data_IF_921413536037
#
_entry.id   IF_921413536037
#
_cell.length_a   1.000
_cell.length_b   1.000
_cell.length_c   1.000
_cell.angle_alpha   90.00
_cell.angle_beta   90.00
_cell.angle_gamma   90.00
#
_symmetry.space_group_name_H-M   'P 1'
#
loop_
_entity.id
_entity.type
_entity.pdbx_description
1 polymer ?
#
# COMPACT_ATOMS: atom_id res chain seq x y z
N UNK A 1 -100.34 23.26 2.29
CA UNK A 1 -99.79 22.59 3.37
C UNK A 1 -98.11 22.75 3.13
N UNK A 2 -97.57 23.53 3.76
CA UNK A 2 -96.10 23.48 3.69
C UNK A 2 -95.40 22.49 4.23
N UNK A 3 -94.61 21.46 3.29
CA UNK A 3 -93.78 20.75 4.23
C UNK A 3 -92.33 20.70 4.06
N UNK A 4 -91.81 21.04 5.28
CA UNK A 4 -90.45 21.22 5.74
C UNK A 4 -89.53 19.76 5.49
N UNK A 5 -88.52 20.13 5.09
CA UNK A 5 -86.81 19.41 5.81
C UNK A 5 -87.39 17.34 5.45
N UNK A 6 -86.62 17.13 4.32
CA UNK A 6 -85.74 15.84 4.91
C UNK A 6 -84.64 16.17 4.36
N UNK A 7 -83.23 16.27 4.90
CA UNK A 7 -81.84 16.70 4.66
C UNK A 7 -81.04 15.67 4.50
N UNK A 8 -80.35 15.49 2.90
CA UNK A 8 -78.98 14.64 2.57
C UNK A 8 -78.28 15.55 2.23
N UNK A 9 -77.49 15.65 3.40
CA UNK A 9 -75.97 16.02 3.11
C UNK A 9 -75.32 15.17 2.21
N UNK A 10 -74.95 15.53 0.99
CA UNK A 10 -74.01 14.55 0.61
C UNK A 10 -72.65 14.90 0.71
N UNK A 11 -71.96 14.41 1.62
CA UNK A 11 -70.95 14.23 1.80
C UNK A 11 -69.75 13.60 0.73
N UNK A 12 -69.51 14.20 0.02
CA UNK A 12 -68.42 13.88 -0.90
C UNK A 12 -67.28 13.63 -0.52
N UNK A 13 -67.03 12.14 0.10
CA UNK A 13 -65.70 11.11 0.58
C UNK A 13 -64.69 11.99 -1.07
N UNK A 14 -63.56 12.94 -1.64
CA UNK A 14 -62.90 12.49 -2.06
C UNK A 14 -61.72 11.84 -1.79
N UNK A 15 -61.81 10.52 -1.98
CA UNK A 15 -60.51 9.55 -1.77
C UNK A 15 -59.59 9.77 -2.67
N UNK A 16 -58.65 10.67 -2.13
CA UNK A 16 -57.29 10.67 -3.48
C UNK A 16 -56.60 9.37 -3.23
N UNK A 17 -56.75 9.16 -4.28
CA UNK A 17 -55.89 7.34 -4.90
C UNK A 17 -54.56 7.95 -5.11
N UNK A 18 -53.90 7.36 -3.62
CA UNK A 18 -52.48 7.68 -3.67
C UNK A 18 -51.68 6.40 -4.28
N UNK A 19 -51.31 6.52 -5.76
CA UNK A 19 -50.82 5.55 -6.52
C UNK A 19 -49.17 5.06 -6.10
N UNK A 20 -49.09 3.90 -4.58
CA UNK A 20 -47.67 4.00 -4.23
C UNK A 20 -46.93 2.73 -5.30
N UNK A 21 -46.36 3.51 -5.92
CA UNK A 21 -44.91 2.20 -6.94
C UNK A 21 -44.43 1.70 -5.97
N UNK A 22 -44.60 0.73 -5.90
CA UNK A 22 -43.84 -0.45 -5.37
C UNK A 22 -43.04 -0.83 -6.13
N UNK A 23 -41.68 -0.24 -6.03
CA UNK A 23 -40.75 -0.96 -6.67
C UNK A 23 -40.09 -2.03 -6.06
N UNK A 24 -40.18 -3.30 -6.55
CA UNK A 24 -39.53 -4.75 -6.48
C UNK A 24 -38.21 -4.08 -6.25
N UNK A 25 -37.36 -4.00 -5.27
CA UNK A 25 -36.05 -4.37 -5.15
C UNK A 25 -35.46 -5.63 -5.26
N UNK A 26 -35.35 -6.73 -6.52
CA UNK A 26 -34.79 -7.98 -6.45
C UNK A 26 -33.95 -8.48 -5.40
N UNK A 27 -33.68 -9.39 -4.52
CA UNK A 27 -33.00 -10.05 -4.04
C UNK A 27 -31.38 -9.69 -4.84
N UNK A 28 -30.71 -8.67 -4.00
CA UNK A 28 -29.22 -8.67 -4.19
C UNK A 28 -28.64 -10.52 -4.09
N UNK A 29 -28.03 -10.75 -5.21
CA UNK A 29 -27.44 -11.90 -5.27
C UNK A 29 -26.43 -11.87 -4.09
N UNK A 30 -26.42 -13.21 -3.36
CA UNK A 30 -25.04 -13.17 -2.40
C UNK A 30 -23.81 -13.22 -2.93
N UNK A 31 -23.03 -12.46 -3.01
CA UNK A 31 -21.56 -12.49 -3.08
C UNK A 31 -20.94 -13.96 -2.62
N UNK A 32 -20.70 -14.37 -3.70
CA UNK A 32 -19.55 -15.48 -3.39
C UNK A 32 -18.18 -15.47 -2.68
N UNK A 33 -18.13 -16.52 -2.04
CA UNK A 33 -16.93 -16.50 -0.69
C UNK A 33 -15.68 -16.11 -2.26
N UNK A 34 -14.54 -15.20 -1.49
CA UNK A 34 -12.93 -15.32 -2.34
C UNK A 34 -11.78 -15.86 -1.30
N UNK A 35 -11.13 -16.00 -2.10
CA UNK A 35 -9.70 -16.46 -1.01
C UNK A 35 -8.67 -15.33 -1.63
N UNK A 36 -8.05 -14.32 -0.88
CA UNK A 36 -6.61 -13.86 -1.71
C UNK A 36 -5.33 -14.36 -1.24
N UNK A 37 -4.61 -14.45 -2.19
CA UNK A 37 -3.19 -14.26 -1.83
C UNK A 37 -2.37 -13.38 -1.82
N UNK A 38 -0.78 -13.34 -1.20
CA UNK A 38 -0.41 -11.72 -1.60
C UNK A 38 0.99 -12.28 -1.45
N UNK A 39 1.86 -12.21 -2.54
CA UNK A 39 3.36 -12.30 -2.41
C UNK A 39 4.11 -10.62 -2.32
N UNK A 40 5.29 -10.78 -2.17
CA UNK A 40 6.21 -9.29 -1.88
C UNK A 40 7.17 -9.92 -3.23
N UNK A 41 7.90 -8.80 -3.71
CA UNK A 41 8.93 -9.15 -4.31
C UNK A 41 10.25 -8.16 -4.67
N UNK A 42 11.36 -8.17 -3.83
CA UNK A 42 11.46 -8.96 -2.82
C UNK A 42 11.28 -8.87 -1.73
N UNK A 43 11.41 -10.34 -0.99
CA UNK A 43 10.34 -10.08 0.19
C UNK A 43 11.43 -9.51 1.51
N UNK A 44 12.90 -9.04 0.78
CA UNK A 44 14.01 -8.90 2.26
C UNK A 44 14.27 -7.89 0.88
N UNK A 45 14.76 -6.42 1.21
CA UNK A 45 15.41 -5.48 0.71
C UNK A 45 15.70 -4.14 1.07
N UNK A 46 16.59 -3.37 0.77
CA UNK A 46 17.54 -2.17 1.49
C UNK A 46 16.50 -1.09 1.45
N UNK A 47 16.51 -0.05 2.57
CA UNK A 47 15.54 0.89 2.16
C UNK A 47 15.68 1.46 1.28
N UNK A 48 14.50 2.51 0.19
CA UNK A 48 14.96 3.06 -0.74
C UNK A 48 14.92 1.90 -2.23
N UNK A 49 14.93 0.47 -2.17
CA UNK A 49 14.64 -0.39 -2.75
C UNK A 49 12.98 -0.25 -3.27
N UNK A 50 12.61 -0.87 -4.14
CA UNK A 50 10.95 -0.62 -4.71
C UNK A 50 11.07 -2.31 -4.45
N UNK A 51 9.90 -2.71 -3.83
CA UNK A 51 8.76 -3.53 -3.23
C UNK A 51 7.95 -4.24 -4.26
N UNK A 52 8.05 -5.16 -5.29
CA UNK A 52 6.73 -5.14 -5.33
C UNK A 52 5.93 -6.28 -4.78
N UNK A 53 4.28 -6.00 -4.62
CA UNK A 53 3.09 -6.51 -3.81
C UNK A 53 2.05 -6.94 -4.92
N UNK A 54 2.49 -8.15 -4.92
CA UNK A 54 1.43 -8.91 -6.24
C UNK A 54 0.50 -9.79 -5.28
N UNK A 55 -0.91 -9.78 -5.55
CA UNK A 55 -1.96 -9.86 -5.04
C UNK A 55 -2.53 -10.48 -5.83
N UNK A 56 -3.29 -11.96 -5.75
CA UNK A 56 -4.48 -12.67 -6.28
C UNK A 56 -5.63 -12.69 -5.41
N UNK A 57 -6.63 -12.34 -5.84
CA UNK A 57 -8.13 -12.96 -5.53
C UNK A 57 -8.89 -14.28 -6.19
N UNK A 58 -9.23 -14.90 -5.74
CA UNK A 58 -9.93 -16.67 -6.04
C UNK A 58 -10.97 -16.30 -5.97
N UNK A 59 -11.87 -16.28 -7.12
CA UNK A 59 -13.54 -16.29 -6.78
C UNK A 59 -14.10 -16.65 -7.84
N UNK A 60 -15.41 -17.43 -7.79
CA UNK A 60 -15.84 -17.93 -9.11
C UNK A 60 -16.66 -17.03 -9.63
N UNK A 61 -16.89 -15.77 -9.11
CA UNK A 61 -17.42 -14.76 -9.81
C UNK A 61 -16.24 -14.15 -10.36
N UNK A 62 -16.51 -12.81 -10.82
CA UNK A 62 -15.98 -11.74 -11.66
C UNK A 62 -15.42 -11.14 -10.23
N UNK A 63 -13.91 -11.25 -10.05
CA UNK A 63 -13.16 -10.16 -8.50
C UNK A 63 -13.46 -8.47 -9.00
N UNK A 64 -13.15 -8.13 -10.94
CA UNK A 64 -13.13 -6.79 -11.05
C UNK A 64 -14.06 -5.74 -10.17
N UNK A 65 -13.52 -4.46 -10.53
CA UNK A 65 -14.85 -3.49 -9.85
C UNK A 65 -14.88 -3.17 -8.46
N UNK A 66 -15.73 -2.38 -8.30
CA UNK A 66 -15.89 -2.35 -6.75
C UNK A 66 -14.53 -1.13 -6.76
N UNK A 67 -14.26 -1.38 -4.92
CA UNK A 67 -13.07 -0.51 -4.58
C UNK A 67 -11.86 -1.00 -4.78
N UNK A 68 -11.56 -2.39 -5.18
CA UNK A 68 -10.63 -3.42 -5.65
C UNK A 68 -9.82 -3.54 -4.30
N UNK A 69 -8.51 -3.76 -4.59
CA UNK A 69 -7.64 -4.18 -3.42
C UNK A 69 -6.61 -3.20 -2.42
N UNK A 70 -6.67 -2.76 -1.18
CA UNK A 70 -6.02 -1.58 -0.65
C UNK A 70 -4.50 -2.26 0.07
N UNK A 71 -3.72 -2.55 -0.27
CA UNK A 71 -2.35 -2.31 1.00
C UNK A 71 -1.79 -1.28 1.87
N UNK A 72 -2.08 -2.31 3.00
CA UNK A 72 -1.28 -1.76 4.00
C UNK A 72 -0.17 -2.17 4.71
N UNK A 73 0.61 -1.14 5.32
CA UNK A 73 1.81 -1.96 6.21
C UNK A 73 1.27 -1.76 7.79
N UNK A 74 1.09 -2.71 8.56
CA UNK A 74 0.42 -2.26 9.57
C UNK A 74 -0.98 -2.33 9.82
N UNK A 75 -0.82 -0.72 9.89
CA UNK A 75 -2.09 -0.07 9.96
C UNK A 75 -2.02 1.23 9.16
N UNK A 76 -1.29 1.28 8.78
CA UNK A 76 -1.24 2.67 7.81
C UNK A 76 -1.51 2.19 6.16
N UNK A 77 -2.21 2.97 5.49
CA UNK A 77 -2.48 2.71 3.88
C UNK A 77 -1.23 3.15 3.06
N UNK A 78 -1.09 2.06 2.68
CA UNK A 78 -0.03 2.17 1.26
C UNK A 78 -0.67 3.07 0.29
N UNK A 79 -1.62 1.92 -0.79
CA UNK A 79 -2.58 2.50 -1.60
C UNK A 79 -3.61 1.53 -1.84
N UNK A 80 -4.83 1.85 -3.13
CA UNK A 80 -6.04 1.19 -3.10
C UNK A 80 -5.91 1.46 -4.74
N UNK A 81 -5.57 -0.29 -5.38
CA UNK A 81 -5.25 -0.58 -6.78
C UNK A 81 -6.52 -1.36 -7.44
N UNK A 82 -6.87 -1.10 -8.67
CA UNK A 82 -7.80 -1.98 -9.20
C UNK A 82 -7.47 -3.29 -9.20
N UNK A 83 -8.30 -4.56 -8.85
CA UNK A 83 -8.62 -6.04 -9.43
C UNK A 83 -8.69 -6.33 -10.83
N UNK A 84 -8.26 -6.84 -11.42
CA UNK A 84 -7.94 -7.08 -12.95
C UNK A 84 -9.26 -8.45 -12.94
N UNK A 85 -9.99 -8.46 -13.95
CA UNK A 85 -10.62 -9.64 -13.95
C UNK A 85 -10.44 -10.99 -14.04
N UNK A 86 -9.23 -11.11 -14.12
CA UNK A 86 -8.21 -12.15 -13.65
C UNK A 86 -7.35 -12.75 -12.42
N UNK A 87 -8.13 -11.85 -11.27
CA UNK A 87 -8.15 -11.44 -10.13
C UNK A 87 -6.74 -10.68 -9.54
N UNK A 88 -6.01 -10.18 -10.41
CA UNK A 88 -4.54 -10.05 -9.93
C UNK A 88 -4.58 -8.42 -9.57
N UNK A 89 -3.65 -7.79 -8.99
CA UNK A 89 -3.64 -6.32 -8.06
C UNK A 89 -1.88 -6.62 -7.74
N UNK A 90 -1.60 -5.42 -8.59
CA UNK A 90 0.13 -5.07 -8.41
C UNK A 90 0.35 -3.95 -7.77
N UNK A 91 1.23 -3.47 -6.86
CA UNK A 91 1.49 -2.45 -6.25
C UNK A 91 2.99 -2.34 -6.18
N UNK A 92 3.47 -1.38 -6.65
CA UNK A 92 5.21 -1.00 -6.13
C UNK A 92 5.26 -0.37 -4.72
N UNK A 93 5.51 -1.03 -3.74
CA UNK A 93 5.67 0.01 -2.71
C UNK A 93 7.22 0.29 -2.03
N UNK A 94 7.32 1.49 -1.59
CA UNK A 94 8.44 2.38 -1.34
C UNK A 94 8.28 2.40 0.22
N UNK A 95 8.81 0.84 1.07
CA UNK A 95 8.89 1.35 2.42
C UNK A 95 9.83 2.17 2.82
N UNK A 96 9.94 3.63 4.08
CA UNK A 96 10.98 3.86 4.12
C UNK A 96 11.55 4.05 5.63
N UNK A 97 11.13 2.95 5.92
CA UNK A 97 11.97 2.18 7.73
C UNK A 97 12.74 1.42 7.53
N UNK A 98 13.47 1.03 8.16
CA UNK A 98 14.25 -0.40 8.68
C UNK A 98 13.68 -1.17 9.44
N UNK A 99 13.58 -2.32 9.22
CA UNK A 99 12.45 -3.48 10.30
C UNK A 99 11.78 -4.64 9.66
N UNK A 100 10.71 -5.83 9.90
CA UNK A 100 10.04 -6.51 9.34
C UNK A 100 8.85 -5.27 9.42
N UNK A 101 8.02 -5.72 8.11
CA UNK A 101 7.27 -4.64 7.66
C UNK A 101 6.18 -5.84 7.61
N UNK A 102 4.74 -5.78 7.93
CA UNK A 102 3.62 -6.83 8.02
C UNK A 102 2.54 -6.00 6.73
N UNK A 103 2.34 -6.44 5.63
CA UNK A 103 1.73 -5.89 4.88
C UNK A 103 0.44 -6.98 4.57
N UNK A 104 -0.40 -6.43 4.87
CA UNK A 104 -2.11 -7.23 4.06
C UNK A 104 -2.29 -6.19 3.37
N UNK A 105 -2.85 -7.26 2.16
CA UNK A 105 -3.49 -7.15 0.80
C UNK A 105 -5.02 -7.44 1.15
N UNK A 106 -5.75 -6.23 1.49
CA UNK A 106 -7.20 -6.54 1.44
C UNK A 106 -8.06 -5.88 0.48
N UNK A 107 -8.60 -7.21 -0.12
CA UNK A 107 -9.49 -7.35 -1.20
C UNK A 107 -11.02 -6.66 -0.63
N UNK A 108 -11.34 -5.35 -1.35
CA UNK A 108 -12.60 -5.07 -0.76
C UNK A 108 -13.92 -5.79 -0.71
N UNK A 109 -14.21 -6.60 -1.81
CA UNK A 109 -15.07 -7.04 -2.22
C UNK A 109 -15.95 -6.40 -3.43
N UNK A 110 -17.29 -7.00 -4.25
CA UNK A 110 -17.75 -6.29 -4.90
C UNK A 110 -18.94 -6.98 -4.69
N UNK A 111 -20.06 -6.69 -6.00
CA UNK A 111 -21.51 -7.22 -6.03
C UNK A 111 -21.30 -9.21 -6.63
N UNK A 112 -20.05 -9.66 -6.69
CA UNK A 112 -19.84 -11.06 -7.36
C UNK A 112 -19.59 -11.29 -5.87
N UNK A 113 -18.10 -10.94 -5.77
CA UNK A 113 -17.32 -11.71 -4.83
C UNK A 113 -16.94 -11.25 -3.30
N UNK A 114 -17.58 -11.56 -2.32
CA UNK A 114 -17.11 -11.32 -0.83
C UNK A 114 -15.52 -10.68 -1.24
N UNK A 115 -15.75 -9.85 0.44
CA UNK A 115 -14.65 -9.63 0.52
C UNK A 115 -13.60 -10.56 1.43
N UNK A 116 -11.77 -10.41 1.32
CA UNK A 116 -11.03 -11.12 1.83
C UNK A 116 -9.78 -10.39 1.97
N UNK A 117 -8.62 -11.06 2.90
CA UNK A 117 -7.64 -10.34 2.93
C UNK A 117 -6.37 -11.43 2.76
N UNK A 118 -5.23 -11.44 2.82
CA UNK A 118 -3.97 -11.84 3.40
C UNK A 118 -2.74 -10.98 3.34
N UNK A 119 -1.58 -11.74 3.90
CA UNK A 119 -0.91 -11.45 4.89
C UNK A 119 0.50 -11.35 4.45
N UNK A 120 1.70 -10.59 4.23
CA UNK A 120 2.91 -10.93 3.70
C UNK A 120 3.97 -10.32 4.63
N UNK A 121 5.05 -10.92 4.96
CA UNK A 121 5.91 -10.01 5.47
C UNK A 121 7.32 -9.56 4.06
N UNK A 122 8.31 -8.22 4.77
CA UNK A 122 8.65 -7.41 4.12
C UNK A 122 10.00 -7.30 4.94
N UNK A 123 11.18 -7.64 5.14
CA UNK A 123 12.13 -6.94 5.55
C UNK A 123 12.78 -5.94 4.59
N UNK A 124 13.03 -4.79 5.71
CA UNK A 124 13.82 -3.57 5.25
C UNK A 124 15.04 -3.52 6.10
N UNK A 125 16.06 -3.68 5.49
CA UNK A 125 17.49 -3.39 6.06
C UNK A 125 18.09 -2.06 5.79
N UNK A 126 18.65 -1.46 6.71
CA UNK A 126 19.44 -0.13 6.71
C UNK A 126 20.52 -0.42 5.84
N UNK A 127 20.57 0.86 5.29
CA UNK A 127 21.60 1.45 3.81
C UNK A 127 23.20 0.74 4.95
N UNK A 128 23.65 0.28 4.55
CA UNK A 128 25.06 0.29 4.79
C UNK A 128 25.86 1.93 5.33
N UNK A 129 25.90 1.88 6.59
CA UNK A 129 26.64 3.51 6.91
C UNK A 129 27.66 3.35 6.74
N UNK A 130 28.42 4.55 5.55
CA UNK A 130 29.90 4.28 5.48
C UNK A 130 30.60 4.19 6.68
N UNK A 131 31.85 3.27 6.56
CA UNK A 131 32.70 3.44 7.61
C UNK A 131 32.89 4.40 7.85
N UNK A 132 32.75 5.01 9.24
CA UNK A 132 33.09 5.62 9.90
C UNK A 132 34.91 5.68 9.89
N UNK A 133 35.18 6.89 8.99
CA UNK A 133 36.91 6.58 9.55
C UNK A 133 37.19 7.36 10.85
N UNK A 134 37.99 5.93 11.16
CA UNK A 134 38.61 6.01 12.55
C UNK A 134 39.98 6.44 12.50
N UNK A 135 39.52 7.46 12.51
CA UNK A 135 40.53 8.22 11.59
C UNK A 135 40.32 10.06 11.92
N UNK A 136 39.90 10.75 12.18
CA UNK A 136 40.10 12.19 12.67
C UNK A 136 41.27 12.11 13.84
N UNK A 137 42.12 11.58 13.94
CA UNK A 137 43.26 12.20 14.36
C UNK A 137 44.03 13.89 13.81
N UNK A 138 42.93 14.36 13.20
CA UNK A 138 43.26 15.53 12.32
C UNK A 138 43.68 16.45 13.54
N UNK A 139 45.02 16.77 13.66
CA UNK A 139 46.07 17.74 13.84
C UNK A 139 45.21 19.22 14.30
N UNK A 140 44.10 18.91 15.20
CA UNK A 140 43.49 20.49 15.72
C UNK A 140 44.08 19.97 17.88
N UNK A 141 44.58 19.06 17.80
CA UNK A 141 45.71 19.20 19.23
C UNK A 141 47.05 19.80 18.34
N UNK A 142 47.08 20.43 17.65
CA UNK A 142 48.24 21.21 17.45
C UNK A 142 49.60 20.33 16.92
N UNK A 143 49.45 18.77 16.27
CA UNK A 143 50.41 17.76 15.88
C UNK A 143 51.09 18.39 14.43
N UNK A 144 52.01 19.09 14.46
CA UNK A 144 52.53 19.51 12.83
C UNK A 144 52.41 17.66 12.07
N UNK A 145 51.84 18.14 10.82
CA UNK A 145 52.33 17.07 9.95
C UNK A 145 53.67 16.84 9.74
N UNK A 146 54.53 16.14 10.47
CA UNK A 146 56.06 15.48 10.64
C UNK A 146 56.11 14.71 9.74
N UNK A 147 55.97 15.07 7.92
CA UNK A 147 57.22 14.64 6.75
C UNK A 147 58.35 14.99 7.69
N UNK A 148 59.26 13.41 8.67
CA UNK A 148 60.07 12.98 8.54
C UNK A 148 60.95 12.89 7.22
N UNK A 149 61.29 14.17 6.45
CA UNK A 149 62.38 13.74 5.25
C UNK A 149 63.64 13.47 6.49
N UNK A 150 63.78 12.08 6.27
CA UNK A 150 65.21 11.51 6.85
C UNK A 150 66.02 11.79 6.06
N UNK A 151 67.14 12.07 6.69
CA UNK A 151 68.42 13.07 6.00
C UNK A 151 68.74 12.76 4.78
N UNK A 152 68.40 13.70 3.67
CA UNK A 152 68.13 13.07 1.66
C UNK A 152 70.01 13.23 1.79
N UNK A 153 70.75 11.80 2.17
CA UNK A 153 72.17 12.08 2.22
C UNK A 153 72.58 11.37 0.06
N UNK A 154 72.16 12.29 -0.60
CA UNK A 154 72.56 12.25 -1.68
C UNK A 154 74.10 12.18 -2.14
N UNK A 155 74.70 10.84 -1.83
CA UNK A 155 76.10 10.47 -2.18
C UNK A 155 76.29 10.31 -3.80
N UNK A 156 76.71 11.54 -4.22
CA UNK A 156 77.61 11.46 -6.31
C UNK A 156 78.60 10.41 -5.97
N UNK A 157 78.85 9.66 -6.10
CA UNK A 157 79.87 8.62 -6.14
C UNK A 157 80.25 8.87 -7.62
N UNK A 158 81.35 9.92 -8.04
CA UNK A 158 82.00 10.08 -9.36
C UNK A 158 83.26 9.23 -9.61
N UNK A 159 82.96 7.51 -10.18
CA UNK A 159 84.69 7.26 -10.43
C UNK A 159 85.03 7.53 -11.86
N UNK A 160 85.89 8.79 -11.46
CA UNK A 160 86.63 9.03 -13.03
C UNK A 160 87.73 8.24 -12.98
N UNK A 161 87.86 6.70 -13.80
CA UNK A 161 88.32 5.97 -14.10
C UNK A 161 89.44 6.94 -15.18
N UNK A 162 90.94 7.37 -14.76
CA UNK A 162 92.08 7.48 -16.11
C UNK A 162 92.33 6.56 -16.57
#
# INVERSE_FOLDING_TARGET
MTRWKDRAAWNLVTAAAATAVMTFASPAAAAVSSTTTVQATPSAATIGQPVNLTATVTCTGDPSGGLGMTFFDGGDILDTVPVTAAGAAVYTAHLSTAGTHTITAAYNGNANCSASNAETTVVMSAAPTPPTPSGLCLLACGGLINFSVGDIHNEINVNRNR
#
